data_IF_186562333732
#
_entry.id   IF_186562333732
#
_cell.length_a   1.000
_cell.length_b   1.000
_cell.length_c   1.000
_cell.angle_alpha   90.00
_cell.angle_beta   90.00
_cell.angle_gamma   90.00
#
_symmetry.space_group_name_H-M   'P 1'
#
loop_
_entity.id
_entity.type
_entity.pdbx_description
1 polymer ?
#
# COMPACT_ATOMS: atom_id res chain seq x y z
N UNK A 1 11.90 -13.31 -8.24
CA UNK A 1 11.14 -12.25 -8.31
C UNK A 1 9.95 -12.30 -9.36
N UNK A 2 8.95 -13.56 -8.98
CA UNK A 2 7.80 -13.89 -10.01
C UNK A 2 6.74 -13.11 -10.21
N UNK A 3 6.42 -12.26 -10.88
CA UNK A 3 4.99 -10.98 -11.11
C UNK A 3 4.09 -11.70 -11.68
N UNK A 4 4.01 -12.92 -13.00
CA UNK A 4 3.14 -13.56 -12.90
C UNK A 4 2.55 -14.31 -11.84
N UNK A 5 3.28 -14.97 -11.01
CA UNK A 5 2.82 -15.69 -9.54
C UNK A 5 1.93 -14.47 -8.88
N UNK A 6 2.09 -13.24 -8.93
CA UNK A 6 1.95 -12.27 -7.35
C UNK A 6 0.33 -12.17 -7.98
N UNK A 7 0.17 -12.50 -9.38
CA UNK A 7 -1.12 -12.03 -9.63
C UNK A 7 -2.23 -13.24 -9.95
N UNK A 8 -1.51 -14.38 -9.81
CA UNK A 8 -1.85 -15.73 -10.07
C UNK A 8 -2.06 -16.62 -8.74
N UNK A 9 -1.16 -15.97 -7.84
CA UNK A 9 -1.57 -16.87 -6.54
C UNK A 9 -2.59 -16.68 -5.72
N UNK A 10 -3.43 -15.55 -5.95
CA UNK A 10 -5.05 -15.90 -4.86
C UNK A 10 -5.67 -17.05 -5.77
N UNK A 11 -5.62 -17.25 -7.16
CA UNK A 11 -7.16 -18.28 -7.69
C UNK A 11 -6.07 -19.71 -7.37
N UNK A 12 -4.86 -19.81 -6.78
CA UNK A 12 -4.66 -20.98 -6.72
C UNK A 12 -5.23 -22.02 -5.10
N UNK A 13 -5.33 -21.16 -4.09
CA UNK A 13 -6.25 -21.27 -3.43
C UNK A 13 -7.65 -21.23 -3.34
N UNK A 14 -8.17 -22.68 -3.20
CA UNK A 14 -10.05 -23.08 -3.26
C UNK A 14 -10.83 -22.34 -2.39
N UNK A 15 -10.21 -21.65 -1.31
CA UNK A 15 -11.48 -20.87 -0.97
C UNK A 15 -10.93 -19.30 -1.53
N UNK A 16 -10.38 -19.08 -2.38
CA UNK A 16 -9.97 -17.22 -3.14
C UNK A 16 -10.97 -16.50 -3.07
N UNK A 17 -12.69 -16.96 -3.15
CA UNK A 17 -13.64 -16.22 -3.66
C UNK A 17 -14.35 -15.48 -2.32
N UNK A 18 -14.24 -16.33 -1.87
CA UNK A 18 -14.49 -16.16 -0.05
C UNK A 18 -14.14 -15.10 0.67
N UNK A 19 -12.37 -15.80 0.34
CA UNK A 19 -11.31 -14.62 1.59
C UNK A 19 -11.81 -13.32 0.14
N UNK A 20 -11.56 -13.10 -0.53
CA UNK A 20 -11.67 -11.68 -1.57
C UNK A 20 -13.04 -11.14 -0.89
N UNK A 21 -14.39 -11.98 -1.54
CA UNK A 21 -15.41 -11.31 -0.74
C UNK A 21 -15.47 -10.80 1.03
N UNK A 22 -15.02 -11.50 1.47
CA UNK A 22 -15.17 -11.02 2.69
C UNK A 22 -13.95 -9.67 2.98
N UNK A 23 -12.94 -10.08 2.47
CA UNK A 23 -12.20 -8.75 2.42
C UNK A 23 -12.81 -7.32 1.71
N UNK A 24 -13.96 -7.58 0.83
CA UNK A 24 -14.46 -6.35 0.29
C UNK A 24 -15.51 -5.93 0.55
N UNK A 25 -15.66 -7.12 1.36
CA UNK A 25 -17.11 -6.60 2.47
C UNK A 25 -17.02 -5.87 3.74
N UNK A 26 -15.54 -6.48 4.22
CA UNK A 26 -15.10 -5.46 4.91
C UNK A 26 -14.51 -4.24 4.79
N UNK A 27 -14.51 -3.92 3.69
CA UNK A 27 -14.02 -2.52 3.45
C UNK A 27 -15.02 -2.07 3.32
N UNK A 28 -16.30 -2.01 3.37
CA UNK A 28 -17.65 -1.60 3.47
C UNK A 28 -17.48 -0.90 4.93
N UNK A 29 -16.59 -0.83 6.32
CA UNK A 29 -16.68 -0.58 7.50
C UNK A 29 -15.48 0.49 7.11
N UNK A 30 -16.03 2.03 7.21
CA UNK A 30 -15.63 3.00 7.67
C UNK A 30 -14.33 2.91 8.44
N UNK A 31 -13.04 3.61 7.83
CA UNK A 31 -11.71 3.36 8.73
C UNK A 31 -10.75 1.95 9.45
N UNK A 32 -11.94 1.00 9.98
CA UNK A 32 -11.66 -0.75 10.58
C UNK A 32 -11.14 -1.36 9.51
N UNK A 33 -12.57 -1.05 8.77
CA UNK A 33 -11.80 -2.23 7.09
C UNK A 33 -10.93 -1.64 6.49
N UNK A 34 -10.44 -0.50 6.16
CA UNK A 34 -9.34 -0.21 5.58
C UNK A 34 -8.04 -0.76 6.56
N UNK A 35 -8.31 -0.59 7.71
CA UNK A 35 -7.21 -1.36 9.06
C UNK A 35 -6.98 -2.91 8.97
N UNK A 36 -8.30 -3.53 8.78
CA UNK A 36 -8.14 -5.07 8.46
C UNK A 36 -7.63 -5.55 7.32
N UNK A 37 -8.01 -4.84 6.48
CA UNK A 37 -7.41 -5.39 5.13
C UNK A 37 -5.57 -5.13 4.96
N UNK A 38 -5.12 -4.16 5.46
CA UNK A 38 -3.85 -3.56 6.14
C UNK A 38 -3.37 -4.64 6.33
N UNK A 39 -3.90 -5.08 7.43
CA UNK A 39 -3.31 -6.12 8.21
C UNK A 39 -3.36 -7.49 7.88
N UNK A 40 -4.57 -7.83 6.92
CA UNK A 40 -4.72 -8.98 5.47
C UNK A 40 -3.71 -9.02 4.45
N UNK A 41 -2.70 -7.87 4.19
CA UNK A 41 -1.87 -8.07 3.24
C UNK A 41 -1.02 -8.24 3.51
N UNK A 42 -0.56 -7.55 5.57
CA UNK A 42 0.70 -7.92 6.04
C UNK A 42 0.68 -9.01 6.43
N UNK A 43 -0.39 -9.56 6.84
CA UNK A 43 -0.06 -11.16 6.66
C UNK A 43 -0.20 -11.82 5.66
N UNK A 44 -0.08 -11.60 4.32
CA UNK A 44 0.04 -12.09 2.90
C UNK A 44 1.82 -11.94 2.50
N UNK A 45 2.08 -10.86 2.73
CA UNK A 45 3.69 -10.51 2.81
C UNK A 45 4.47 -11.32 3.87
N UNK A 46 3.90 -11.40 5.16
CA UNK A 46 4.96 -12.16 6.03
C UNK A 46 4.54 -13.97 5.43
N UNK A 47 3.22 -14.55 5.36
CA UNK A 47 3.01 -15.83 4.68
C UNK A 47 4.52 -16.28 3.37
N UNK A 48 4.66 -15.39 2.21
CA UNK A 48 5.24 -15.00 1.09
C UNK A 48 6.57 -15.09 2.07
N UNK A 49 6.90 -14.24 3.09
CA UNK A 49 8.39 -14.17 3.04
C UNK A 49 8.83 -15.81 4.63
N UNK A 50 7.54 -16.26 4.77
CA UNK A 50 7.96 -17.30 5.45
C UNK A 50 7.97 -18.78 4.44
N UNK A 51 7.71 -18.84 3.11
CA UNK A 51 7.64 -19.73 1.80
C UNK A 51 6.50 -20.22 2.24
N UNK A 52 5.45 -19.74 2.58
CA UNK A 52 4.23 -20.60 2.83
C UNK A 52 3.73 -21.32 1.52
N UNK A 53 3.26 -21.99 1.04
CA UNK A 53 2.61 -22.99 -0.05
C UNK A 53 1.54 -22.11 -0.44
N UNK A 54 0.63 -21.80 0.59
CA UNK A 54 -0.88 -20.99 0.23
C UNK A 54 -0.64 -19.67 1.05
N UNK A 55 0.03 -18.89 0.61
CA UNK A 55 0.51 -17.36 1.21
C UNK A 55 -1.24 -16.58 1.63
N UNK A 56 -1.89 -17.02 0.58
CA UNK A 56 -3.70 -16.27 1.09
C UNK A 56 -3.85 -16.28 2.12
N UNK A 57 -3.60 -15.27 3.13
CA UNK A 57 -4.33 -15.52 4.39
C UNK A 57 -6.15 -15.89 4.76
N UNK A 58 -6.49 -16.46 5.17
CA UNK A 58 -7.67 -16.64 6.33
C UNK A 58 -7.82 -15.61 6.96
N UNK A 59 -9.12 -15.80 7.36
CA UNK A 59 -10.18 -14.68 8.05
C UNK A 59 -10.46 -15.47 9.16
N UNK A 60 -9.85 -16.28 10.03
CA UNK A 60 -10.00 -16.96 11.14
C UNK A 60 -9.67 -16.50 12.63
N UNK A 61 -8.54 -15.25 12.11
CA UNK A 61 -7.44 -15.15 13.15
C UNK A 61 -7.89 -13.49 13.26
N UNK A 62 -8.81 -12.79 13.15
CA UNK A 62 -9.18 -11.37 12.94
C UNK A 62 -8.26 -10.45 14.31
N UNK A 63 -8.57 -10.73 14.99
CA UNK A 63 -7.57 -10.24 15.92
C UNK A 63 -6.50 -9.97 15.69
N UNK A 64 -5.91 -10.81 15.00
CA UNK A 64 -4.32 -10.77 14.68
C UNK A 64 -4.63 -9.80 13.65
N UNK A 65 -5.10 -10.08 12.53
CA UNK A 65 -5.18 -8.62 11.37
C UNK A 65 -5.65 -7.96 11.91
N UNK A 66 -6.08 -7.35 12.70
CA UNK A 66 -6.66 -6.00 13.35
C UNK A 66 -5.26 -5.45 13.86
N UNK A 67 -4.50 -6.17 14.89
CA UNK A 67 -3.30 -5.72 15.10
C UNK A 67 -2.24 -5.62 14.59
N UNK A 68 -2.20 -6.26 13.42
CA UNK A 68 -0.92 -6.03 12.04
C UNK A 68 -1.37 -4.97 11.17
N UNK A 69 -2.63 -4.53 10.61
CA UNK A 69 -3.08 -3.86 10.12
C UNK A 69 -3.18 -2.82 11.34
N UNK A 70 -3.29 -2.37 12.20
CA UNK A 70 -2.96 -1.38 13.40
C UNK A 70 -1.54 -0.51 13.04
N UNK A 71 -0.66 -1.71 13.17
CA UNK A 71 0.79 -1.50 12.77
C UNK A 71 1.22 -0.78 11.62
N UNK A 72 0.41 -1.49 10.60
CA UNK A 72 0.40 -0.96 9.09
C UNK A 72 0.16 0.46 8.66
N UNK A 73 -1.03 0.91 9.59
CA UNK A 73 -1.95 1.77 9.39
C UNK A 73 -0.82 3.00 9.90
N UNK A 74 -0.09 2.57 11.26
CA UNK A 74 0.38 3.84 12.12
C UNK A 74 1.76 4.32 11.11
N UNK A 75 2.37 2.81 10.49
CA UNK A 75 3.13 2.99 9.44
C UNK A 75 3.05 4.09 8.08
N UNK A 76 2.04 3.32 7.66
CA UNK A 76 1.04 4.77 6.61
C UNK A 76 1.17 6.48 6.93
N UNK A 77 0.69 6.56 7.84
CA UNK A 77 0.00 7.36 8.46
C UNK A 77 1.25 8.19 8.69
N UNK A 78 2.31 8.05 9.27
CA UNK A 78 3.60 8.36 9.29
C UNK A 78 4.44 8.80 7.65
N UNK A 79 4.29 8.05 7.31
CA UNK A 79 5.19 8.08 5.88
C UNK A 79 3.71 8.83 5.40
N UNK A 80 2.58 9.18 5.42
CA UNK A 80 1.68 10.51 4.68
C UNK A 80 2.13 11.96 5.43
N UNK A 81 2.26 11.71 6.20
CA UNK A 81 2.91 12.74 7.12
C UNK A 81 3.07 14.41 6.62
N UNK A 82 4.77 14.63 5.97
CA UNK A 82 5.07 15.50 4.93
C UNK A 82 3.50 16.12 4.15
N UNK A 83 3.15 15.20 3.73
CA UNK A 83 2.10 15.98 2.39
C UNK A 83 1.05 16.42 3.42
N UNK A 84 0.56 15.61 4.29
CA UNK A 84 -1.03 15.91 5.09
C UNK A 84 -0.68 17.55 5.49
N UNK A 85 0.70 17.55 6.78
CA UNK A 85 1.13 18.86 7.17
C UNK A 85 1.42 19.65 6.35
N UNK A 86 1.92 19.57 5.17
CA UNK A 86 2.11 20.89 4.00
C UNK A 86 0.92 21.12 3.37
N UNK A 87 -0.68 20.37 2.90
CA UNK A 87 -1.44 20.47 2.46
C UNK A 87 -2.72 21.03 2.89
N UNK A 88 -2.18 21.06 4.45
CA UNK A 88 -3.04 21.87 5.28
C UNK A 88 -3.09 23.36 5.15
N UNK A 89 -2.21 23.80 5.68
CA UNK A 89 -1.37 25.57 5.42
C UNK A 89 -1.51 25.80 3.85
N UNK A 90 -1.17 24.78 3.19
CA UNK A 90 -1.97 25.24 1.73
C UNK A 90 -3.07 25.70 1.39
N UNK A 91 -3.79 24.57 2.06
CA UNK A 91 -5.55 24.57 1.38
C UNK A 91 -6.03 25.70 2.49
N UNK A 92 -5.71 26.29 3.52
CA UNK A 92 -6.15 27.43 4.18
C UNK A 92 -5.45 28.60 3.32
N UNK A 93 -4.11 29.12 3.02
CA UNK A 93 -3.60 29.97 1.99
C UNK A 93 -4.56 30.16 0.62
N UNK A 94 -4.69 29.22 -0.17
CA UNK A 94 -5.33 29.34 -0.84
C UNK A 94 -7.04 29.50 -0.93
N UNK A 95 -7.65 28.89 0.17
CA UNK A 95 -9.27 29.22 0.43
C UNK A 95 -9.20 30.79 1.08
N UNK A 96 -7.96 31.62 1.83
CA UNK A 96 -8.29 32.54 2.09
C UNK A 96 -7.91 33.84 0.63
N UNK A 97 -7.39 33.33 -0.28
CA UNK A 97 -7.09 34.24 -1.31
C UNK A 97 -7.75 34.36 -2.39
N UNK A 98 -8.94 34.87 -2.06
CA UNK A 98 -10.21 34.75 -2.82
C UNK A 98 -10.10 36.15 -4.00
N UNK A 99 -9.20 36.89 -4.33
CA UNK A 99 -9.40 37.93 -5.02
C UNK A 99 -8.49 37.75 -6.67
N UNK A 100 -8.86 38.04 -8.04
CA UNK A 100 -8.32 38.18 -8.93
C UNK A 100 -6.96 38.36 -9.21
N UNK A 101 -6.42 39.11 -8.40
CA UNK A 101 -4.69 39.33 -8.13
C UNK A 101 -4.14 38.40 -7.53
N UNK A 102 -4.66 37.16 -7.07
CA UNK A 102 -4.11 36.43 -6.08
C UNK A 102 -4.00 34.90 -7.28
N UNK A 103 -5.01 35.13 -8.40
CA UNK A 103 -5.27 33.86 -9.46
C UNK A 103 -3.85 33.02 -9.55
N UNK A 104 -2.91 33.99 -10.28
CA UNK A 104 -1.63 33.64 -10.96
C UNK A 104 -0.91 33.26 -9.55
N UNK A 105 -0.90 33.91 -8.81
CA UNK A 105 0.07 33.47 -7.22
C UNK A 105 -0.53 31.83 -6.98
N UNK A 106 -1.67 31.35 -6.88
CA UNK A 106 -2.57 30.35 -6.20
C UNK A 106 -2.27 29.26 -7.19
N UNK A 107 -2.03 29.82 -8.64
CA UNK A 107 -2.18 28.53 -9.54
C UNK A 107 -0.50 28.13 -9.91
N UNK A 108 0.58 29.13 -9.13
CA UNK A 108 1.70 28.79 -9.28
C UNK A 108 2.02 27.96 -8.62
N UNK A 109 1.54 27.89 -7.09
CA UNK A 109 1.87 27.43 -5.94
C UNK A 109 0.68 26.43 -5.78
N UNK A 110 -0.26 26.30 -7.14
CA UNK A 110 -0.81 24.45 -7.29
C UNK A 110 -0.08 23.97 -7.87
N UNK A 111 0.79 24.17 -8.67
CA UNK A 111 2.05 23.51 -9.73
C UNK A 111 2.89 23.14 -8.78
N UNK A 112 3.50 23.98 -7.95
CA UNK A 112 4.63 23.75 -6.81
C UNK A 112 3.93 22.57 -5.90
N UNK A 113 3.12 22.86 -5.15
CA UNK A 113 2.43 21.46 -4.52
C UNK A 113 2.62 20.34 -5.23
N UNK A 114 2.13 20.52 -6.58
CA UNK A 114 1.68 19.29 -7.20
C UNK A 114 2.77 18.39 -7.65
N UNK A 115 3.26 19.29 -8.50
CA UNK A 115 5.22 18.47 -8.63
C UNK A 115 5.61 18.15 -7.13
N UNK A 116 5.86 18.87 -5.87
CA UNK A 116 6.14 17.87 -5.00
C UNK A 116 5.60 16.42 -4.25
N UNK A 117 4.05 16.79 -4.52
CA UNK A 117 3.08 15.97 -3.71
C UNK A 117 3.63 14.57 -5.11
N UNK A 118 3.69 14.67 -6.36
CA UNK A 118 4.11 13.70 -7.14
C UNK A 118 5.12 13.35 -6.85
N UNK A 119 6.43 14.05 -6.85
CA UNK A 119 7.71 13.54 -6.35
C UNK A 119 7.91 12.40 -5.61
N UNK A 120 7.33 13.46 -4.32
CA UNK A 120 6.91 12.84 -2.85
C UNK A 120 6.53 11.29 -2.73
N UNK A 121 5.45 11.10 -3.54
CA UNK A 121 4.46 9.96 -3.85
C UNK A 121 5.62 9.03 -4.87
N UNK A 122 6.05 9.27 -5.60
CA UNK A 122 6.87 8.42 -6.39
C UNK A 122 8.19 7.91 -5.62
N UNK A 123 8.32 8.41 -4.71
CA UNK A 123 9.49 8.04 -3.54
C UNK A 123 8.73 7.42 -2.98
N UNK A 124 7.72 7.34 -1.93
CA UNK A 124 7.29 6.67 -1.44
C UNK A 124 6.62 5.02 -2.13
N UNK A 125 6.72 5.45 -3.19
CA UNK A 125 6.45 4.14 -3.75
C UNK A 125 7.02 3.09 -4.15
N UNK A 126 8.44 3.66 -3.56
CA UNK A 126 9.79 2.51 -3.78
C UNK A 126 9.89 1.91 -2.17
N UNK A 127 9.59 3.14 -1.82
CA UNK A 127 9.90 3.07 -0.06
C UNK A 127 9.17 2.02 0.73
N UNK A 128 8.01 2.16 0.56
CA UNK A 128 6.69 1.42 1.62
C UNK A 128 6.39 0.18 1.03
N UNK A 129 6.61 -0.42 0.03
CA UNK A 129 7.15 -2.00 -0.01
C UNK A 129 8.11 -2.51 0.37
N UNK A 130 9.36 -1.89 0.69
CA UNK A 130 9.96 -2.09 1.50
C UNK A 130 9.93 -2.27 3.00
N UNK A 131 9.59 -0.79 3.38
CA UNK A 131 8.98 -0.66 5.10
C UNK A 131 7.88 -1.98 5.47
N UNK A 132 7.00 -2.05 4.68
CA UNK A 132 6.11 -2.90 4.94
C UNK A 132 6.60 -4.26 5.15
N UNK A 133 7.50 -4.97 3.64
CA UNK A 133 8.16 -5.99 3.99
C UNK A 133 9.02 -6.28 5.38
N UNK A 134 9.93 -5.01 5.70
CA UNK A 134 10.09 -5.14 7.55
C UNK A 134 9.52 -5.21 8.31
N UNK A 135 8.17 -4.97 8.34
CA UNK A 135 7.04 -4.83 9.43
C UNK A 135 6.76 -6.08 9.37
N UNK A 136 6.29 -6.83 8.42
CA UNK A 136 6.02 -8.28 8.23
C UNK A 136 6.65 -8.89 8.34
N UNK A 137 8.25 -8.95 8.20
CA UNK A 137 9.33 -9.61 8.81
C UNK A 137 9.68 -9.70 10.44
N UNK A 138 9.88 -8.21 11.14
CA UNK A 138 10.63 -8.55 12.11
C UNK A 138 9.61 -8.05 13.47
N UNK A 139 7.85 -7.63 12.83
CA UNK A 139 7.18 -7.01 13.77
C UNK A 139 7.47 -5.90 14.30
N UNK A 140 8.93 -5.17 13.69
CA UNK A 140 9.24 -4.09 14.61
C UNK A 140 8.86 -2.46 14.07
N UNK A 141 8.15 -1.81 14.38
CA UNK A 141 7.27 -0.25 13.91
C UNK A 141 8.63 0.30 13.55
N UNK A 142 9.73 0.44 14.79
CA UNK A 142 10.64 1.25 14.84
C UNK A 142 12.17 1.25 13.53
N UNK A 143 12.16 -0.24 13.19
CA UNK A 143 12.86 -0.86 11.72
C UNK A 143 11.92 -0.19 10.56
N UNK A 144 10.47 -0.52 10.48
CA UNK A 144 9.91 -0.33 9.53
C UNK A 144 10.09 1.41 8.67
N UNK A 145 10.57 2.27 10.01
CA UNK A 145 10.31 3.29 9.79
C UNK A 145 11.73 4.18 9.89
N UNK A 146 12.61 3.22 10.44
CA UNK A 146 13.98 3.72 10.26
C UNK A 146 14.69 4.29 8.36
N UNK A 147 14.72 5.33 8.07
CA UNK A 147 14.95 5.58 6.94
C UNK A 147 16.49 4.68 6.23
N UNK A 148 17.28 4.62 7.37
CA UNK A 148 18.75 3.90 6.87
C UNK A 148 18.29 2.30 6.84
N UNK A 149 17.21 2.15 7.46
CA UNK A 149 17.17 0.48 7.02
C UNK A 149 16.23 0.28 5.68
N UNK A 150 15.24 1.18 5.19
CA UNK A 150 14.58 0.88 4.34
C UNK A 150 15.30 0.94 2.73
N UNK A 151 16.12 2.33 3.28
CA UNK A 151 17.47 2.44 1.71
C UNK A 151 18.14 1.46 1.44
N UNK A 152 18.24 0.54 3.02
CA UNK A 152 19.74 -0.39 2.13
C UNK A 152 18.62 -1.83 1.95
N UNK A 153 17.34 -1.81 2.31
CA UNK A 153 16.57 -2.56 1.18
C UNK A 153 16.93 -2.60 -0.24
N UNK A 154 16.32 -1.09 -0.17
CA UNK A 154 16.09 -0.76 -1.64
C UNK A 154 17.35 -0.88 -2.86
N UNK A 155 18.19 -0.21 -2.18
CA UNK A 155 19.86 -0.32 -2.41
C UNK A 155 20.06 -1.91 -2.51
N UNK A 156 19.69 -3.02 -1.76
CA UNK A 156 20.01 -4.35 -2.04
C UNK A 156 20.11 -4.95 -3.30
N UNK A 157 18.63 -4.65 -3.23
CA UNK A 157 17.57 -5.35 -4.38
C UNK A 157 16.40 -4.52 -5.27
N UNK A 158 17.46 -3.53 -5.94
CA UNK A 158 16.54 -2.48 -6.31
C UNK A 158 16.28 -2.70 -7.97
N UNK A 159 16.27 -3.66 -8.61
CA UNK A 159 15.39 -4.66 -9.43
C UNK A 159 14.11 -5.09 -9.13
N UNK A 160 13.78 -5.90 -8.20
CA UNK A 160 13.33 -6.39 -7.34
C UNK A 160 11.91 -5.22 -6.58
N UNK A 161 12.78 -3.53 -5.93
CA UNK A 161 11.78 -2.74 -6.26
C UNK A 161 11.13 -1.96 -7.53
N UNK A 162 11.90 -1.70 -8.20
CA UNK A 162 11.29 -1.50 -9.77
C UNK A 162 10.31 -2.00 -10.29
N UNK A 163 10.38 -3.64 -10.32
CA UNK A 163 9.67 -4.59 -10.32
C UNK A 163 8.37 -4.72 -9.64
N UNK A 164 8.50 -4.26 -8.53
CA UNK A 164 7.31 -4.26 -6.99
C UNK A 164 6.69 -2.70 -7.88
N UNK A 165 6.95 -1.61 -7.89
CA UNK A 165 6.84 -0.06 -8.28
C UNK A 165 6.43 -0.27 -9.44
N UNK A 166 6.27 -1.46 -10.75
CA UNK A 166 5.65 -1.43 -11.94
C UNK A 166 4.58 -2.50 -11.56
N UNK A 167 4.50 -3.46 -10.80
CA UNK A 167 3.65 -4.53 -10.91
C UNK A 167 2.56 -3.79 -10.11
N UNK A 168 3.08 -3.53 -8.96
CA UNK A 168 1.90 -2.03 -8.06
C UNK A 168 0.82 -1.20 -9.29
N UNK A 169 1.65 -0.56 -9.53
CA UNK A 169 0.80 0.21 -10.52
C UNK A 169 -0.08 -0.32 -11.35
N UNK A 170 0.57 -2.01 -12.14
CA UNK A 170 -0.67 -2.40 -13.02
C UNK A 170 -1.51 -2.98 -11.90
N UNK A 171 -1.47 -3.37 -10.79
CA UNK A 171 -2.66 -3.87 -9.89
C UNK A 171 -3.53 -3.01 -9.58
N UNK A 172 -3.39 -1.93 -9.45
CA UNK A 172 -3.68 -0.26 -9.04
C UNK A 172 -4.50 0.12 -9.90
N UNK A 173 -4.17 0.05 -11.25
CA UNK A 173 -5.16 -0.32 -12.67
C UNK A 173 -6.35 -0.93 -12.55
N UNK A 174 -5.81 -1.97 -12.36
CA UNK A 174 -6.68 -3.13 -12.30
C UNK A 174 -7.74 -2.93 -11.30
N UNK A 175 -7.56 -2.63 -10.13
CA UNK A 175 -8.42 -1.92 -8.98
C UNK A 175 -9.46 -1.04 -9.32
N UNK A 176 -8.88 0.34 -10.00
CA UNK A 176 -9.44 1.11 -10.76
C UNK A 176 -10.63 0.59 -11.94
N UNK A 177 -10.23 -0.37 -12.84
CA UNK A 177 -11.48 -0.95 -14.02
C UNK A 177 -12.52 -1.26 -13.12
N UNK A 178 -12.53 -1.67 -11.92
CA UNK A 178 -13.65 -2.14 -11.27
C UNK A 178 -14.98 -1.66 -10.73
N UNK A 179 -14.40 0.42 -11.00
CA UNK A 179 -15.54 1.43 -11.12
C UNK A 179 -16.57 1.41 -12.63
N UNK A 180 -15.85 0.39 -13.38
CA UNK A 180 -16.67 -0.23 -14.67
C UNK A 180 -17.98 -1.17 -14.29
N UNK A 181 -17.74 -1.89 -12.73
CA UNK A 181 -18.61 -3.06 -12.28
C UNK A 181 -19.49 -2.41 -11.55
N UNK A 182 -19.97 -1.04 -11.11
CA UNK A 182 -20.16 -0.35 -9.82
C UNK A 182 -19.49 -0.27 -9.37
N UNK A 183 -20.00 0.19 -8.28
CA UNK A 183 -19.23 0.03 -6.66
C UNK A 183 -18.86 -1.09 -5.77
N UNK A 184 -19.37 -1.92 -6.36
CA UNK A 184 -19.53 -3.42 -5.86
C UNK A 184 -18.15 -3.97 -6.53
N UNK A 185 -17.45 -3.96 -7.76
CA UNK A 185 -16.58 -4.25 -8.30
C UNK A 185 -15.07 -3.54 -7.97
N UNK A 186 -15.20 -2.02 -7.28
CA UNK A 186 -14.17 -1.44 -7.11
C UNK A 186 -13.50 -2.42 -5.14
N UNK A 187 -14.60 -3.15 -4.94
CA UNK A 187 -14.04 -3.32 -3.50
C UNK A 187 -13.59 -4.45 -4.07
N UNK A 188 -13.92 -5.34 -4.51
CA UNK A 188 -13.40 -6.67 -5.12
C UNK A 188 -12.21 -6.67 -5.65
N UNK A 189 -12.12 -5.54 -6.71
CA UNK A 189 -10.49 -5.37 -6.97
C UNK A 189 -10.23 -5.11 -7.04
N UNK A 190 -10.42 -4.19 -5.49
CA UNK A 190 -9.11 -3.31 -4.83
C UNK A 190 -8.67 -4.30 -3.57
N UNK A 191 -9.70 -5.76 -3.10
CA UNK A 191 -9.41 -6.57 -2.50
C UNK A 191 -8.65 -7.09 -2.82
N UNK A 192 -8.49 -7.72 -4.40
CA UNK A 192 -7.39 -8.64 -5.25
C UNK A 192 -6.23 -7.74 -4.97
N UNK A 193 -5.85 -6.90 -5.58
CA UNK A 193 -5.09 -5.29 -5.82
C UNK A 193 -4.04 -5.76 -4.20
N UNK A 194 -5.00 -5.72 -3.07
CA UNK A 194 -4.30 -5.36 -1.71
C UNK A 194 -3.92 -7.11 -1.43
N UNK A 195 -4.02 -7.84 -2.01
CA UNK A 195 -3.33 -9.66 -2.17
C UNK A 195 -2.23 -9.31 -2.53
N UNK A 196 -2.44 -8.72 -4.04
CA UNK A 196 -1.16 -8.82 -5.15
C UNK A 196 0.13 -7.82 -4.45
N UNK A 197 -0.29 -6.73 -4.26
CA UNK A 197 0.41 -5.74 -3.34
C UNK A 197 1.41 -7.07 -2.01
N UNK A 198 0.38 -7.48 -1.03
CA UNK A 198 1.27 -8.26 -0.12
C UNK A 198 1.77 -9.71 -0.77
N UNK A 199 1.78 -10.00 -1.57
CA UNK A 199 2.70 -11.05 -2.11
C UNK A 199 3.88 -10.02 -2.78
N UNK A 200 3.86 -9.10 -3.70
CA UNK A 200 4.91 -8.28 -4.18
C UNK A 200 5.65 -7.99 -3.23
N UNK A 201 5.26 -7.42 -2.01
CA UNK A 201 6.38 -7.15 -1.03
C UNK A 201 7.01 -7.75 -0.03
N UNK A 202 6.22 -9.52 0.23
CA UNK A 202 6.76 -10.26 0.46
C UNK A 202 8.17 -11.05 -0.59
N UNK A 203 8.08 -10.95 -1.67
CA UNK A 203 8.69 -11.24 -2.54
C UNK A 203 9.98 -10.23 -3.35
N UNK A 204 10.11 -9.25 -3.04
CA UNK A 204 10.98 -8.28 -2.90
C UNK A 204 11.80 -7.78 -1.81
N UNK A 205 11.39 -7.94 -0.65
CA UNK A 205 11.71 -8.16 0.62
C UNK A 205 13.03 -9.16 0.92
N UNK A 206 12.51 -10.74 0.20
CA UNK A 206 13.29 -12.32 0.65
C UNK A 206 14.24 -11.73 -0.46
N UNK A 207 14.31 -11.34 -1.87
CA UNK A 207 15.31 -10.87 -2.56
C UNK A 207 16.45 -9.58 -1.88
N UNK A 208 16.01 -8.67 -1.57
CA UNK A 208 16.90 -7.95 -0.68
C UNK A 208 17.39 -8.42 0.58
N UNK A 209 16.88 -9.38 1.24
CA UNK A 209 17.35 -10.27 2.17
C UNK A 209 18.04 -11.70 2.20
N UNK A 210 18.24 -12.16 1.27
CA UNK A 210 18.91 -12.97 0.32
C UNK A 210 19.83 -12.90 -0.37
#
# INVERSE_FOLDING_TARGET
MDIGLSFSFPFQDEEWVTKLILAAVIMLIPVLGIIVVLGWMLAITRNVIKGATQPLEGWSDFASLLTLGFKAFIVSMIYALPIIVLSIPFGIVTGMLENESAEAFIAFASICFSCFSILYGLALAFIYPAAMGELAANDDLGAALNPSCIYELVRKAPNAYILTFLATIGAGFLAGLGVLLCFVGILFTSAYASAVYGHLYGQAYLEATT
#
